data_IF_575299393855
#
_entry.id   IF_575299393855
#
_cell.length_a   1.000
_cell.length_b   1.000
_cell.length_c   1.000
_cell.angle_alpha   90.00
_cell.angle_beta   90.00
_cell.angle_gamma   90.00
#
_symmetry.space_group_name_H-M   'P 1'
#
loop_
_entity.id
_entity.type
_entity.pdbx_description
1 polymer ?
#
# COMPACT_ATOMS: atom_id res chain seq x y z
N UNK A 1 16.05 24.09 0.57
CA UNK A 1 15.58 23.18 0.04
C UNK A 1 15.39 22.29 1.47
N UNK A 2 14.32 21.10 1.33
CA UNK A 2 14.01 20.36 2.09
C UNK A 2 14.35 19.01 1.83
N UNK A 3 14.69 17.82 2.74
CA UNK A 3 14.80 16.36 2.00
C UNK A 3 13.26 15.79 1.70
N UNK A 4 12.91 15.32 1.03
CA UNK A 4 11.87 13.97 1.79
C UNK A 4 12.46 12.53 1.70
N UNK A 5 11.69 11.82 1.96
CA UNK A 5 10.66 11.93 3.20
C UNK A 5 11.40 12.59 4.28
N UNK A 6 10.25 13.46 4.91
CA UNK A 6 10.48 14.20 5.87
C UNK A 6 9.43 15.22 6.55
N UNK A 7 9.46 16.09 7.65
CA UNK A 7 8.24 16.96 7.79
C UNK A 7 9.10 18.41 7.81
N UNK A 8 7.82 19.38 7.61
CA UNK A 8 8.50 20.52 8.35
C UNK A 8 9.14 21.06 9.17
N UNK A 9 8.94 20.26 10.66
CA UNK A 9 9.50 20.65 11.75
C UNK A 9 10.48 19.99 11.39
N UNK A 10 11.09 18.74 11.45
CA UNK A 10 12.56 18.53 10.39
C UNK A 10 13.70 19.98 10.39
N UNK A 11 12.95 20.73 9.44
CA UNK A 11 13.84 22.20 8.91
C UNK A 11 12.88 23.16 9.45
N UNK A 12 12.90 23.44 10.89
CA UNK A 12 12.16 24.39 11.47
C UNK A 12 11.39 25.20 10.24
N UNK A 13 10.75 24.46 9.57
CA UNK A 13 9.41 25.38 8.84
C UNK A 13 8.25 25.87 9.34
N UNK A 14 8.28 26.55 9.87
CA UNK A 14 6.59 27.49 10.51
C UNK A 14 6.73 28.37 11.66
N UNK A 15 5.68 28.55 12.43
CA UNK A 15 5.65 29.02 14.21
C UNK A 15 6.63 28.34 14.97
N UNK A 16 7.47 29.09 15.93
CA UNK A 16 8.34 28.51 16.85
C UNK A 16 7.40 28.70 17.68
N UNK A 17 6.87 27.05 18.39
CA UNK A 17 5.53 27.42 19.51
C UNK A 17 6.49 27.44 20.76
N UNK A 18 6.37 28.76 21.47
CA UNK A 18 6.57 29.05 22.70
C UNK A 18 5.72 28.03 23.67
N UNK A 19 4.86 27.43 23.48
CA UNK A 19 4.34 26.41 24.41
C UNK A 19 4.66 24.95 24.50
N UNK A 20 5.43 24.29 25.38
CA UNK A 20 5.82 22.70 25.62
C UNK A 20 4.34 22.47 26.47
N UNK A 21 3.51 21.63 26.06
CA UNK A 21 2.41 20.73 26.52
C UNK A 21 3.16 19.43 27.54
N UNK A 22 3.02 19.07 28.75
CA UNK A 22 3.13 18.03 29.36
C UNK A 22 2.28 17.17 29.09
N UNK A 23 0.93 16.70 28.62
CA UNK A 23 0.20 16.14 28.65
C UNK A 23 -0.03 15.63 27.07
N UNK A 24 0.53 15.81 25.94
CA UNK A 24 0.33 15.62 25.08
C UNK A 24 1.40 15.57 24.32
N UNK A 25 2.11 15.24 22.70
CA UNK A 25 2.79 15.79 21.93
C UNK A 25 2.96 17.09 21.68
N UNK A 26 3.87 18.31 21.46
CA UNK A 26 3.95 19.07 21.62
C UNK A 26 4.99 19.37 20.26
N UNK A 27 5.11 20.33 18.85
CA UNK A 27 5.80 20.75 17.79
C UNK A 27 6.13 21.50 18.32
N UNK A 28 7.87 21.46 18.02
CA UNK A 28 8.65 22.80 18.37
C UNK A 28 8.34 23.97 17.13
N UNK A 29 8.14 23.62 15.78
CA UNK A 29 7.80 24.15 15.14
C UNK A 29 6.63 24.10 14.23
N UNK A 30 5.34 25.33 14.40
CA UNK A 30 3.85 24.65 13.61
C UNK A 30 3.76 25.19 12.48
N UNK A 31 3.61 24.67 11.51
CA UNK A 31 3.12 24.49 10.26
C UNK A 31 1.89 24.31 10.11
N UNK A 32 0.66 25.18 9.51
CA UNK A 32 -0.19 24.62 9.00
C UNK A 32 -0.68 25.06 7.60
N UNK A 33 -0.94 24.45 6.50
CA UNK A 33 -1.64 24.89 5.35
C UNK A 33 -0.64 24.35 4.29
N UNK A 34 -0.58 24.79 2.49
CA UNK A 34 -0.18 23.95 1.62
C UNK A 34 1.49 23.78 1.50
N UNK A 35 1.99 22.94 1.62
CA UNK A 35 3.40 22.76 1.53
C UNK A 35 3.72 22.33 0.06
N UNK A 36 4.40 23.46 -0.54
CA UNK A 36 4.93 22.53 -2.02
C UNK A 36 6.02 22.49 -2.25
N UNK A 37 6.50 20.86 -2.94
CA UNK A 37 7.58 20.60 -3.30
C UNK A 37 7.61 19.68 -4.67
N UNK A 38 8.84 20.08 -5.44
CA UNK A 38 8.82 20.00 -7.08
C UNK A 38 10.16 19.53 -7.61
N UNK A 39 10.06 18.62 -8.22
CA UNK A 39 11.42 17.75 -8.64
C UNK A 39 11.32 17.88 -9.85
N UNK A 40 12.25 17.58 -11.04
CA UNK A 40 12.63 17.22 -12.32
C UNK A 40 12.45 15.83 -12.12
N UNK A 41 11.61 14.87 -12.59
CA UNK A 41 12.07 13.51 -12.76
C UNK A 41 12.07 13.21 -14.93
N UNK A 42 12.71 12.33 -14.71
CA UNK A 42 13.03 11.34 -16.17
C UNK A 42 12.04 9.95 -15.74
N UNK A 43 11.22 10.33 -17.27
CA UNK A 43 10.66 8.64 -17.00
C UNK A 43 11.17 7.69 -17.78
N UNK A 44 11.72 6.70 -17.41
CA UNK A 44 12.25 5.35 -18.27
C UNK A 44 11.75 5.22 -19.35
N UNK A 45 12.63 4.79 -20.64
CA UNK A 45 11.81 4.42 -22.03
C UNK A 45 11.58 3.69 -21.65
N UNK A 46 11.82 2.44 -21.05
CA UNK A 46 11.39 1.12 -20.89
C UNK A 46 10.40 0.84 -20.42
N UNK A 47 9.34 2.16 -20.06
CA UNK A 47 8.34 2.25 -19.12
C UNK A 47 7.19 2.50 -19.95
N UNK A 48 7.77 2.61 -21.29
CA UNK A 48 6.11 2.33 -22.72
C UNK A 48 5.36 1.80 -22.67
N UNK A 49 3.85 1.51 -22.26
CA UNK A 49 2.69 0.37 -22.36
C UNK A 49 2.64 0.05 -21.07
N UNK A 50 3.65 0.66 -20.02
CA UNK A 50 3.44 0.66 -18.56
C UNK A 50 2.43 1.88 -18.04
N UNK A 51 1.47 1.46 -17.00
CA UNK A 51 0.94 2.17 -16.51
C UNK A 51 1.90 2.72 -14.83
N UNK A 52 1.77 4.25 -14.89
CA UNK A 52 3.01 4.76 -13.86
C UNK A 52 2.29 5.41 -12.91
N UNK A 53 2.40 5.35 -11.81
CA UNK A 53 2.07 5.93 -10.52
C UNK A 53 3.79 6.08 -9.38
N UNK A 54 2.95 7.39 -9.22
CA UNK A 54 3.76 7.98 -7.72
C UNK A 54 3.39 7.73 -6.72
N UNK A 55 3.90 7.00 -5.73
CA UNK A 55 3.54 6.45 -4.56
C UNK A 55 4.32 7.08 -2.98
N UNK A 56 3.36 7.14 -2.11
CA UNK A 56 3.56 7.89 -0.80
C UNK A 56 3.46 7.49 0.39
N UNK A 57 4.20 6.63 0.78
CA UNK A 57 3.67 5.70 1.98
C UNK A 57 2.71 6.39 3.33
N UNK A 58 3.20 7.29 3.43
CA UNK A 58 2.50 8.51 4.84
C UNK A 58 2.58 9.83 4.29
N UNK A 59 1.31 10.36 4.03
CA UNK A 59 1.30 11.68 3.60
C UNK A 59 0.01 12.62 4.86
N UNK A 60 0.77 13.67 5.31
CA UNK A 60 -0.56 13.97 6.31
C UNK A 60 -0.41 15.54 6.06
N UNK A 61 -1.85 15.87 5.44
CA UNK A 61 -2.96 15.40 5.55
C UNK A 61 -3.33 14.97 3.84
N UNK A 62 -4.00 15.90 2.96
CA UNK A 62 -4.07 15.97 1.84
C UNK A 62 -2.73 16.17 0.86
N UNK A 63 -2.97 14.90 -0.55
CA UNK A 63 -2.16 15.47 -1.07
C UNK A 63 -2.56 15.69 -2.45
N UNK A 64 -1.89 16.96 -3.36
CA UNK A 64 -2.30 17.35 -4.79
C UNK A 64 -0.97 16.88 -5.62
N UNK A 65 -1.41 16.39 -6.90
CA UNK A 65 -0.06 16.01 -7.60
C UNK A 65 -0.40 16.62 -8.58
N UNK A 66 0.59 17.23 -8.98
CA UNK A 66 0.46 18.08 -10.23
C UNK A 66 1.99 17.74 -11.57
N UNK A 67 1.49 17.18 -12.80
CA UNK A 67 2.52 17.01 -13.79
C UNK A 67 2.70 18.01 -14.82
N UNK A 68 3.99 18.98 -14.68
CA UNK A 68 4.16 19.97 -15.87
C UNK A 68 2.87 21.04 -14.91
N UNK A 69 2.19 21.23 -15.62
CA UNK A 69 1.40 22.91 -14.87
C UNK A 69 -0.26 22.20 -14.75
N UNK A 70 -0.59 20.72 -14.82
CA UNK A 70 -1.84 19.61 -14.90
C UNK A 70 -1.95 19.00 -13.97
N UNK A 71 -2.83 19.50 -13.55
CA UNK A 71 -3.34 18.53 -11.64
C UNK A 71 -3.69 17.36 -12.36
N UNK A 72 -3.27 16.41 -11.58
CA UNK A 72 -3.50 14.66 -11.84
C UNK A 72 -4.17 14.36 -10.95
N UNK A 73 -4.36 14.10 -9.71
CA UNK A 73 -5.58 13.84 -8.58
C UNK A 73 -5.02 14.26 -7.46
N UNK A 74 -6.12 14.44 -6.43
CA UNK A 74 -6.21 14.34 -4.86
C UNK A 74 -6.43 13.43 -4.27
N UNK A 75 -5.98 13.13 -3.06
CA UNK A 75 -6.17 11.91 -2.17
C UNK A 75 -6.00 12.43 -0.79
N UNK A 76 -6.76 12.38 -0.10
CA UNK A 76 -7.11 12.87 1.48
C UNK A 76 -7.19 11.71 2.28
N UNK A 77 -6.71 10.95 2.32
CA UNK A 77 -6.73 9.68 3.41
C UNK A 77 -4.86 9.62 4.30
N UNK A 78 -5.60 9.58 5.56
CA UNK A 78 -4.41 9.52 6.65
C UNK A 78 -3.50 8.06 6.76
N UNK A 79 -4.31 6.99 6.90
CA UNK A 79 -3.89 5.95 7.32
C UNK A 79 -3.59 4.67 6.18
N UNK A 80 -3.76 4.94 5.08
CA UNK A 80 -3.19 4.04 3.97
C UNK A 80 -2.34 5.06 3.00
N UNK A 81 -1.34 4.58 2.07
CA UNK A 81 -0.69 5.10 0.81
C UNK A 81 -1.18 5.61 -0.09
N UNK A 82 -0.85 7.12 -0.58
CA UNK A 82 -1.11 7.51 -1.39
C UNK A 82 -0.60 7.13 -2.74
N UNK A 83 -1.15 6.66 -3.84
CA UNK A 83 -0.93 6.51 -4.74
C UNK A 83 -2.03 6.99 -5.96
N UNK A 84 -0.74 8.38 -6.85
CA UNK A 84 -1.28 8.98 -7.68
C UNK A 84 -0.84 7.77 -9.08
N UNK A 85 -1.94 8.44 -10.27
CA UNK A 85 -1.71 7.35 -11.60
C UNK A 85 -0.87 8.59 -12.31
N UNK A 86 0.04 8.21 -13.10
CA UNK A 86 0.76 9.45 -14.01
C UNK A 86 0.74 9.04 -15.49
N UNK A 87 -0.12 8.06 -15.30
CA UNK A 87 0.03 7.33 -17.25
C UNK A 87 -0.38 7.90 -17.63
N UNK A 88 -1.30 8.85 -18.35
CA UNK A 88 -1.79 10.05 -19.26
C UNK A 88 -1.31 11.13 -18.83
N UNK A 89 -0.21 11.76 -18.20
CA UNK A 89 0.32 12.91 -18.10
C UNK A 89 1.98 12.84 -18.08
N UNK A 90 2.33 11.80 -18.31
CA UNK A 90 3.59 11.50 -18.20
C UNK A 90 3.89 10.48 -19.55
N UNK A 91 5.42 11.30 -20.40
CA UNK A 91 5.80 10.09 -21.75
C UNK A 91 7.27 10.04 -20.62
N UNK A 92 7.29 8.29 -21.55
CA UNK A 92 8.16 7.58 -21.63
C UNK A 92 9.91 8.19 -22.11
N UNK A 93 10.92 8.28 -21.53
CA UNK A 93 11.95 9.41 -22.23
C UNK A 93 11.48 10.52 -22.00
N UNK A 94 10.81 11.12 -21.53
CA UNK A 94 11.26 12.34 -20.80
C UNK A 94 10.93 12.62 -19.75
N UNK A 95 11.82 14.38 -19.51
CA UNK A 95 11.93 14.90 -18.07
C UNK A 95 10.60 15.66 -17.92
N UNK A 96 9.97 15.53 -16.94
CA UNK A 96 8.26 16.12 -16.20
C UNK A 96 8.63 16.63 -14.96
N UNK A 97 8.35 17.98 -14.72
CA UNK A 97 8.17 18.55 -13.91
C UNK A 97 7.55 17.98 -12.56
N UNK A 98 7.14 17.07 -11.83
CA UNK A 98 6.60 16.80 -10.53
C UNK A 98 6.30 17.48 -9.85
N UNK A 99 5.25 18.27 -9.37
CA UNK A 99 4.73 18.87 -8.11
C UNK A 99 3.56 18.35 -7.24
N UNK A 100 4.16 18.34 -6.03
CA UNK A 100 3.34 17.80 -4.88
C UNK A 100 2.81 18.92 -3.70
N UNK A 101 1.84 19.16 -3.78
CA UNK A 101 1.05 20.08 -2.61
C UNK A 101 0.72 18.92 -0.97
N UNK A 102 1.07 19.19 0.08
CA UNK A 102 0.50 18.21 1.05
C UNK A 102 -0.22 19.68 1.77
N UNK A 103 -0.87 19.36 2.15
CA UNK A 103 -1.83 19.92 2.88
C UNK A 103 -2.14 19.51 4.09
N UNK A 104 -1.92 20.33 5.34
CA UNK A 104 -2.32 19.69 6.70
C UNK A 104 -3.63 20.06 7.20
N UNK A 105 -3.89 21.35 6.63
CA UNK A 105 -5.68 21.82 7.23
C UNK A 105 -6.66 20.87 7.87
N UNK A 106 -6.86 21.24 8.61
CA UNK A 106 -8.60 20.05 8.84
C UNK A 106 -9.22 20.56 7.54
N UNK A 107 -9.05 18.68 6.78
CA UNK A 107 -10.31 18.88 5.73
C UNK A 107 -11.86 18.37 5.88
N UNK A 108 -11.79 17.75 7.35
CA UNK A 108 -13.37 17.71 7.39
C UNK A 108 -13.42 18.20 9.02
N UNK A 109 -14.62 18.54 9.78
CA UNK A 109 -14.85 18.61 10.81
C UNK A 109 -15.10 17.01 11.73
N UNK A 110 -13.70 16.91 12.20
CA UNK A 110 -13.52 15.73 13.23
C UNK A 110 -13.71 16.60 14.62
N UNK A 111 -13.77 15.63 15.58
CA UNK A 111 -13.50 16.30 17.18
C UNK A 111 -12.37 17.00 17.29
N UNK A 112 -12.41 17.37 18.62
CA UNK A 112 -11.36 18.05 19.22
C UNK A 112 -10.21 16.91 19.74
N UNK A 113 -10.92 15.77 19.64
CA UNK A 113 -10.10 14.39 20.78
C UNK A 113 -9.63 13.29 19.52
N UNK A 114 -10.14 13.83 18.09
CA UNK A 114 -9.67 12.81 17.32
C UNK A 114 -8.11 12.46 17.25
N UNK A 115 -7.61 11.21 17.32
CA UNK A 115 -7.04 10.72 17.45
C UNK A 115 -5.97 10.71 16.05
N UNK A 116 -4.82 11.38 16.00
CA UNK A 116 -3.97 11.45 14.74
C UNK A 116 -3.92 12.41 13.43
N UNK A 117 -5.48 13.24 14.23
CA UNK A 117 -6.08 14.64 13.31
C UNK A 117 -5.72 15.48 13.94
N UNK A 118 -5.81 15.89 15.74
CA UNK A 118 -5.67 16.80 15.98
C UNK A 118 -4.50 17.25 16.75
N UNK A 119 -4.26 18.33 17.00
CA UNK A 119 -3.04 19.16 18.24
C UNK A 119 -3.18 18.91 19.49
N UNK A 120 -4.38 18.09 19.82
CA UNK A 120 -4.90 17.67 21.40
C UNK A 120 -4.65 16.11 21.70
N UNK A 121 -4.20 15.00 20.45
CA UNK A 121 -4.35 13.90 20.77
C UNK A 121 -2.60 13.42 20.24
N UNK A 122 -2.18 13.66 19.13
CA UNK A 122 -1.31 13.90 18.35
C UNK A 122 -0.67 15.45 17.63
N UNK A 123 0.58 15.16 17.09
CA UNK A 123 0.79 16.32 16.33
C UNK A 123 0.34 16.88 14.93
N UNK A 124 0.23 17.56 14.54
CA UNK A 124 -0.65 17.88 13.26
C UNK A 124 0.26 18.28 12.31
N UNK A 125 1.64 17.21 11.66
CA UNK A 125 2.53 17.15 11.34
C UNK A 125 2.42 17.41 9.69
N UNK A 126 3.28 18.70 8.85
CA UNK A 126 3.24 18.40 7.55
C UNK A 126 4.30 17.61 6.71
N UNK A 127 4.06 17.44 6.20
CA UNK A 127 5.05 16.60 4.90
C UNK A 127 5.03 15.06 4.64
N UNK A 128 5.88 13.95 4.08
CA UNK A 128 6.05 12.85 3.48
C UNK A 128 6.50 11.95 4.12
N UNK A 129 6.48 10.81 4.59
CA UNK A 129 7.19 9.99 5.77
C UNK A 129 7.03 8.49 5.11
N UNK A 130 8.35 7.66 5.49
CA UNK A 130 8.22 6.47 4.88
C UNK A 130 8.71 6.85 3.49
N UNK A 131 8.36 5.43 2.90
CA UNK A 131 8.64 5.16 1.39
C UNK A 131 7.99 6.20 0.45
N UNK A 132 9.15 6.78 -0.85
CA UNK A 132 8.53 7.71 -1.77
C UNK A 132 9.00 7.20 -2.98
N UNK A 133 8.12 6.19 -4.08
CA UNK A 133 8.24 5.49 -5.16
C UNK A 133 7.77 6.13 -6.49
N UNK A 134 8.72 5.99 -7.30
CA UNK A 134 7.90 5.66 -8.92
C UNK A 134 7.54 4.28 -8.86
N UNK A 135 6.75 3.36 -9.46
CA UNK A 135 5.87 2.07 -9.90
C UNK A 135 5.77 2.36 -11.34
N UNK A 136 6.35 1.28 -11.98
CA UNK A 136 5.40 1.20 -13.15
C UNK A 136 5.33 -0.32 -13.33
N UNK A 137 3.72 -0.79 -13.68
CA UNK A 137 3.41 -1.71 -13.90
C UNK A 137 2.54 -1.96 -15.55
N UNK A 138 2.37 -3.48 -15.26
CA UNK A 138 2.04 -3.66 -16.74
C UNK A 138 0.35 -3.42 -16.74
N UNK A 139 -0.31 -3.31 -18.09
CA UNK A 139 -1.81 -2.93 -17.72
C UNK A 139 -2.64 -3.95 -17.38
N UNK A 140 -2.36 -5.09 -17.09
CA UNK A 140 -2.41 -6.91 -16.22
C UNK A 140 -1.64 -6.83 -14.79
N UNK A 141 -2.54 -6.55 -13.52
CA UNK A 141 -1.13 -6.46 -12.76
C UNK A 141 -2.55 -6.83 -11.64
N UNK A 142 -2.06 -7.40 -10.54
CA UNK A 142 -2.60 -7.91 -8.78
C UNK A 142 -2.46 -6.39 -8.71
N UNK A 143 -3.89 -5.88 -8.14
CA UNK A 143 -4.36 -4.69 -7.27
C UNK A 143 -4.28 -5.17 -6.12
N UNK A 144 -5.06 -6.19 -5.77
CA UNK A 144 -4.56 -6.53 -4.05
C UNK A 144 -4.72 -8.10 -4.11
N UNK A 145 -4.30 -8.59 -2.92
CA UNK A 145 -4.08 -10.13 -2.77
C UNK A 145 -4.03 -10.57 -1.08
N UNK A 146 -5.46 -10.47 -0.79
CA UNK A 146 -5.80 -11.09 0.44
C UNK A 146 -5.57 -12.42 0.80
N UNK A 147 -4.93 -13.03 2.06
CA UNK A 147 -4.73 -13.83 2.40
C UNK A 147 -5.88 -14.91 3.74
N UNK A 148 -6.37 -15.56 3.65
CA UNK A 148 -7.23 -16.08 4.69
C UNK A 148 -7.07 -18.04 4.82
N UNK A 149 -6.04 -17.75 6.04
CA UNK A 149 -5.67 -18.68 6.84
C UNK A 149 -6.87 -19.80 7.56
N UNK A 150 -7.21 -20.92 7.20
CA UNK A 150 -8.05 -22.02 7.83
C UNK A 150 -6.79 -23.42 8.53
N UNK A 151 -7.32 -22.87 9.83
CA UNK A 151 -6.40 -23.42 10.62
C UNK A 151 -7.09 -24.90 10.68
N UNK A 152 -8.00 -25.25 11.02
CA UNK A 152 -8.39 -26.42 10.81
C UNK A 152 -8.29 -27.60 9.96
N UNK A 153 -8.41 -26.87 8.14
CA UNK A 153 -7.81 -27.48 7.09
C UNK A 153 -6.46 -27.68 6.66
N UNK A 154 -5.26 -27.19 7.38
CA UNK A 154 -4.51 -26.97 7.33
C UNK A 154 -4.37 -25.80 5.86
N UNK A 155 -5.00 -24.62 5.55
CA UNK A 155 -5.31 -24.34 4.17
C UNK A 155 -4.92 -22.51 4.72
N UNK A 156 -4.63 -21.83 2.67
CA UNK A 156 -4.57 -20.70 2.90
C UNK A 156 -5.97 -20.61 1.81
N UNK A 157 -6.80 -20.20 1.58
CA UNK A 157 -7.47 -19.26 0.51
C UNK A 157 -7.16 -18.09 0.37
N UNK A 158 -6.47 -18.14 -1.25
CA UNK A 158 -5.60 -16.61 -1.33
C UNK A 158 -6.67 -15.63 -2.39
N UNK A 159 -7.24 -14.73 -2.29
CA UNK A 159 -8.14 -13.91 -3.24
C UNK A 159 -7.23 -12.67 -3.85
N UNK A 160 -7.14 -12.79 -5.16
CA UNK A 160 -6.73 -11.62 -5.86
C UNK A 160 -7.74 -10.86 -6.42
N UNK A 161 -7.50 -9.45 -6.63
CA UNK A 161 -7.88 -8.50 -7.53
C UNK A 161 -7.25 -7.99 -8.61
N UNK A 162 -7.37 -9.01 -9.83
CA UNK A 162 -6.27 -8.51 -10.92
C UNK A 162 -7.13 -7.36 -11.82
N UNK A 163 -6.75 -6.23 -12.27
CA UNK A 163 -7.10 -5.08 -13.11
C UNK A 163 -6.50 -5.51 -14.42
N UNK A 164 -7.51 -5.11 -15.17
CA UNK A 164 -7.12 -5.48 -16.95
C UNK A 164 -7.29 -4.03 -17.46
N UNK A 165 -6.09 -3.77 -17.76
CA UNK A 165 -6.61 -2.33 -18.90
C UNK A 165 -6.35 -2.62 -20.08
N UNK A 166 -6.07 -3.25 -20.80
CA UNK A 166 -6.11 -3.95 -22.23
C UNK A 166 -7.46 -3.67 -22.66
N UNK A 167 -8.07 -4.04 -21.69
CA UNK A 167 -10.40 -3.93 -22.92
C UNK A 167 -9.99 -5.36 -23.26
N UNK A 168 -9.51 -6.45 -23.23
CA UNK A 168 -9.48 -7.50 -23.75
C UNK A 168 -9.61 -8.76 -23.21
N UNK A 169 -9.96 -10.29 -23.48
CA UNK A 169 -9.65 -11.41 -22.97
C UNK A 169 -8.05 -11.06 -22.25
N UNK A 170 -7.75 -11.73 -21.52
CA UNK A 170 -6.75 -11.95 -20.34
C UNK A 170 -6.63 -13.37 -19.82
N UNK A 171 -5.66 -14.02 -20.60
CA UNK A 171 -5.13 -15.33 -20.19
C UNK A 171 -4.17 -15.98 -19.34
N UNK A 172 -3.35 -16.66 -18.97
CA UNK A 172 -2.61 -17.24 -17.94
C UNK A 172 -2.30 -17.85 -16.64
N UNK A 173 -1.46 -17.50 -15.89
CA UNK A 173 -1.23 -18.40 -14.93
C UNK A 173 -0.57 -18.18 -13.99
N UNK A 174 -1.36 -17.82 -12.55
CA UNK A 174 -0.80 -17.20 -11.02
C UNK A 174 0.46 -18.79 -10.17
N UNK A 175 1.40 -18.52 -10.64
CA UNK A 175 2.51 -19.54 -9.77
C UNK A 175 2.71 -18.70 -8.42
N UNK A 176 2.02 -19.47 -7.25
CA UNK A 176 2.39 -19.04 -5.93
C UNK A 176 3.46 -19.74 -5.79
N UNK A 177 4.26 -19.27 -4.42
CA UNK A 177 5.68 -19.85 -3.91
C UNK A 177 4.78 -19.33 -2.53
N UNK A 178 5.17 -20.58 -1.50
CA UNK A 178 5.36 -20.20 -0.08
C UNK A 178 6.35 -20.51 0.90
N UNK A 179 6.31 -19.81 1.54
CA UNK A 179 8.02 -19.76 1.80
C UNK A 179 8.03 -19.69 4.24
N UNK A 180 8.47 -20.11 4.51
CA UNK A 180 8.70 -19.78 5.98
C UNK A 180 10.07 -20.30 6.09
N UNK A 181 10.53 -20.40 7.19
CA UNK A 181 12.08 -20.91 7.91
C UNK A 181 12.01 -21.93 7.18
N UNK A 182 11.26 -23.13 7.77
CA UNK A 182 11.17 -24.45 7.25
C UNK A 182 10.85 -25.15 5.91
N UNK A 183 10.00 -24.35 5.28
CA UNK A 183 8.67 -24.59 4.77
C UNK A 183 8.81 -24.06 3.28
N UNK A 184 8.67 -24.65 2.12
CA UNK A 184 8.46 -24.42 1.09
C UNK A 184 7.41 -25.28 0.40
N UNK A 185 6.63 -24.30 -0.30
CA UNK A 185 5.45 -25.14 -1.27
C UNK A 185 5.51 -23.89 -2.69
N UNK A 186 4.83 -24.94 -3.58
CA UNK A 186 4.37 -24.19 -4.57
C UNK A 186 3.65 -24.84 -5.75
N UNK A 187 2.38 -23.57 -5.87
CA UNK A 187 0.62 -24.04 -6.22
C UNK A 187 0.89 -23.13 -7.78
N UNK A 188 0.70 -23.70 -8.55
CA UNK A 188 -0.26 -22.95 -10.35
C UNK A 188 -1.39 -22.74 -10.13
N UNK A 189 -2.25 -21.96 -10.46
CA UNK A 189 -3.21 -22.07 -10.81
C UNK A 189 -4.16 -21.29 -12.32
N UNK A 190 -4.80 -21.30 -12.83
CA UNK A 190 -5.46 -20.95 -14.28
C UNK A 190 -6.00 -19.28 -14.25
N UNK A 191 -5.49 -18.23 -14.77
CA UNK A 191 -5.91 -16.94 -14.61
C UNK A 191 -7.08 -16.70 -15.90
N UNK A 192 -8.14 -16.28 -16.23
CA UNK A 192 -8.82 -16.09 -17.20
C UNK A 192 -9.99 -14.83 -16.49
N UNK A 193 -9.84 -13.65 -17.33
CA UNK A 193 -11.18 -12.31 -17.47
C UNK A 193 -10.69 -11.84 -18.73
N UNK A 194 -12.23 -11.04 -18.69
CA UNK A 194 -11.89 -10.26 -20.06
C UNK A 194 -12.89 -8.68 -19.38
N UNK A 195 -13.60 -8.82 -17.73
CA UNK A 195 -13.71 -7.53 -17.28
C UNK A 195 -12.50 -7.03 -17.29
N UNK A 196 -12.62 -5.12 -16.74
CA UNK A 196 -12.01 -4.12 -16.11
C UNK A 196 -11.28 -4.80 -14.94
N UNK A 197 -12.26 -5.35 -14.06
CA UNK A 197 -11.60 -6.03 -12.59
C UNK A 197 -12.70 -7.23 -12.26
N UNK A 198 -10.89 -7.80 -12.26
CA UNK A 198 -11.94 -9.44 -12.26
C UNK A 198 -11.21 -10.03 -11.07
N UNK A 199 -11.60 -11.73 -10.49
CA UNK A 199 -11.30 -11.63 -9.14
C UNK A 199 -10.64 -13.45 -9.50
N UNK A 200 -9.52 -13.80 -9.12
CA UNK A 200 -8.72 -15.20 -8.89
C UNK A 200 -8.56 -15.76 -7.49
N UNK A 201 -9.72 -17.09 -7.35
CA UNK A 201 -9.41 -17.52 -5.55
C UNK A 201 -8.69 -19.09 -6.35
N UNK A 202 -7.84 -19.28 -5.19
CA UNK A 202 -7.42 -20.91 -4.79
C UNK A 202 -8.08 -21.06 -3.21
N UNK A 203 -7.87 -22.51 -3.45
CA UNK A 203 -7.50 -22.62 -1.73
C UNK A 203 -6.26 -23.54 -2.00
N UNK A 204 -4.99 -23.09 -1.40
CA UNK A 204 -3.89 -23.81 -1.31
C UNK A 204 -3.68 -24.85 0.10
N UNK A 205 -3.99 -25.90 0.02
CA UNK A 205 -4.01 -27.13 1.21
C UNK A 205 -1.85 -26.80 1.57
N UNK A 206 -1.78 -26.48 2.66
CA UNK A 206 -0.59 -26.45 3.54
C UNK A 206 0.12 -27.57 4.30
N UNK A 207 -0.47 -28.81 4.09
CA UNK A 207 -0.12 -29.43 4.74
C UNK A 207 -0.47 -29.49 6.52
N UNK A 208 -0.29 -30.82 6.99
CA UNK A 208 -0.20 -30.96 8.87
C UNK A 208 1.43 -30.37 9.30
N UNK A 209 2.63 -30.32 8.63
CA UNK A 209 3.65 -30.09 8.90
C UNK A 209 3.74 -27.95 9.12
N UNK A 210 2.40 -27.60 8.53
CA UNK A 210 2.50 -26.16 8.73
C UNK A 210 2.09 -25.45 10.26
N UNK A 211 3.55 -24.93 10.78
CA UNK A 211 3.34 -24.42 12.02
C UNK A 211 2.25 -23.20 12.32
N UNK A 212 1.42 -23.18 13.68
CA UNK A 212 0.47 -22.48 13.79
C UNK A 212 1.78 -21.21 13.96
N UNK A 213 0.33 -19.45 14.20
CA UNK A 213 1.11 -18.46 14.86
C UNK A 213 0.49 -18.55 16.30
N UNK A 214 1.23 -18.03 17.11
CA UNK A 214 0.50 -17.43 18.27
C UNK A 214 2.06 -16.41 18.54
N UNK A 215 1.74 -15.59 19.39
CA UNK A 215 1.98 -14.18 20.06
C UNK A 215 3.76 -14.97 20.88
N UNK A 216 3.83 -16.22 21.15
CA UNK A 216 5.21 -16.78 21.91
C UNK A 216 6.27 -17.41 20.93
N UNK A 217 5.19 -17.71 19.99
CA UNK A 217 5.96 -18.34 18.39
C UNK A 217 5.29 -17.80 17.22
N UNK A 218 5.44 -16.71 16.59
CA UNK A 218 5.59 -15.87 15.46
C UNK A 218 5.55 -16.21 14.36
N UNK A 219 5.27 -18.19 14.22
CA UNK A 219 5.34 -18.41 12.83
C UNK A 219 4.90 -17.59 11.70
N UNK A 220 5.51 -17.15 10.63
CA UNK A 220 5.41 -16.21 9.75
C UNK A 220 5.32 -17.13 8.28
N UNK A 221 4.46 -17.09 7.05
CA UNK A 221 5.05 -17.30 5.74
C UNK A 221 4.87 -16.38 5.04
N UNK A 222 5.32 -16.10 3.39
CA UNK A 222 5.20 -15.03 2.94
C UNK A 222 5.18 -16.31 1.32
N UNK A 223 3.26 -15.64 1.18
CA UNK A 223 3.47 -16.26 0.22
C UNK A 223 3.16 -15.55 -1.14
N UNK A 224 4.44 -15.30 -1.73
CA UNK A 224 4.90 -14.51 -3.85
C UNK A 224 3.88 -15.26 -4.21
N UNK A 225 3.29 -14.06 -5.16
CA UNK A 225 2.45 -14.51 -6.90
C UNK A 225 3.52 -14.13 -7.78
N UNK A 226 3.74 -14.79 -8.91
CA UNK A 226 4.12 -14.60 -10.12
C UNK A 226 2.95 -14.96 -10.82
N UNK A 227 2.33 -13.59 -11.30
CA UNK A 227 1.26 -13.71 -12.47
C UNK A 227 2.30 -13.32 -13.82
N UNK A 228 1.60 -14.31 -14.98
CA UNK A 228 2.29 -14.35 -16.10
C UNK A 228 1.05 -14.65 -16.99
N UNK A 229 0.55 -13.60 -18.00
CA UNK A 229 -0.64 -13.16 -18.52
C UNK A 229 -0.55 -12.96 -19.86
N UNK A 230 -1.23 -13.19 -20.85
CA UNK A 230 -1.27 -12.90 -22.22
C UNK A 230 -2.71 -12.37 -22.83
N UNK A 231 -2.77 -10.91 -23.73
CA UNK A 231 -3.43 -11.02 -24.52
C UNK A 231 -3.13 -10.79 -25.68
N UNK A 232 -3.93 -11.85 -26.25
CA UNK A 232 -3.38 -12.45 -27.88
C UNK A 232 -1.95 -12.74 -27.99
N UNK A 233 -0.90 -11.83 -28.25
CA UNK A 233 0.43 -12.03 -28.63
C UNK A 233 1.02 -11.50 -27.62
N UNK A 234 0.58 -10.84 -26.86
CA UNK A 234 1.33 -9.57 -26.13
C UNK A 234 1.19 -9.99 -24.35
N UNK A 235 2.31 -10.66 -23.49
CA UNK A 235 2.86 -10.85 -22.59
C UNK A 235 2.55 -10.09 -21.92
N UNK A 236 2.06 -10.11 -20.17
CA UNK A 236 2.72 -9.05 -19.10
C UNK A 236 2.66 -9.78 -17.82
N UNK A 237 3.40 -9.29 -17.04
CA UNK A 237 3.97 -10.02 -15.89
C UNK A 237 3.54 -9.27 -14.57
N UNK A 238 3.91 -9.64 -13.40
CA UNK A 238 3.18 -8.66 -12.38
C UNK A 238 3.84 -9.88 -11.05
N UNK A 239 4.43 -9.14 -10.05
CA UNK A 239 4.85 -10.30 -8.81
C UNK A 239 4.55 -9.61 -7.84
N UNK A 240 3.92 -10.22 -6.85
CA UNK A 240 3.42 -9.40 -5.54
C UNK A 240 3.26 -10.71 -4.08
N UNK A 241 3.70 -9.79 -2.95
CA UNK A 241 3.96 -11.03 -1.94
C UNK A 241 2.86 -10.35 -0.79
N UNK A 242 2.98 -11.20 -0.57
CA UNK A 242 2.03 -10.94 1.50
C UNK A 242 2.48 -12.14 2.35
N UNK A 243 2.40 -11.51 3.65
CA UNK A 243 3.07 -12.34 4.80
C UNK A 243 1.16 -12.84 5.30
N UNK A 244 1.57 -13.75 6.13
CA UNK A 244 0.84 -14.52 6.85
C UNK A 244 0.94 -15.22 7.74
N UNK A 245 0.36 -15.44 8.92
CA UNK A 245 0.36 -16.78 10.00
C UNK A 245 -1.12 -17.61 9.80
N UNK A 246 -0.57 -19.09 10.26
CA UNK A 246 -1.56 -19.77 10.56
C UNK A 246 -2.16 -19.24 12.36
N UNK A 247 -3.05 -18.61 11.81
CA UNK A 247 -3.86 -18.35 13.18
C UNK A 247 -5.54 -18.59 12.39
N UNK A 248 -6.11 -18.79 14.09
CA UNK A 248 -7.50 -18.70 13.80
C UNK A 248 -8.06 -17.25 15.08
N UNK A 249 -8.70 -16.24 14.90
CA UNK A 249 -9.12 -15.71 16.03
C UNK A 249 -10.75 -16.23 16.57
N UNK A 250 -11.17 -16.16 17.45
CA UNK A 250 -12.29 -16.51 18.00
C UNK A 250 -12.97 -15.83 19.00
N UNK A 251 -14.50 -14.93 19.24
CA UNK A 251 -14.81 -14.89 20.23
C UNK A 251 -15.85 -16.09 20.65
N UNK A 252 -15.15 -16.39 22.43
CA UNK A 252 -16.03 -16.99 22.78
C UNK A 252 -16.70 -16.57 24.38
N UNK A 253 -17.87 -16.04 24.29
CA UNK A 253 -18.46 -15.58 25.44
C UNK A 253 -17.71 -14.41 25.80
N UNK A 254 -16.86 -14.18 27.04
CA UNK A 254 -16.15 -12.69 27.34
C UNK A 254 -14.58 -13.12 26.68
N UNK A 255 -14.46 -14.23 26.21
CA UNK A 255 -13.02 -14.46 26.24
C UNK A 255 -12.79 -14.63 24.39
N UNK A 256 -11.59 -13.81 23.97
CA UNK A 256 -10.77 -13.90 22.80
C UNK A 256 -10.11 -15.10 22.83
N UNK A 257 -10.05 -16.32 21.66
CA UNK A 257 -9.37 -17.33 21.44
C UNK A 257 -8.45 -17.41 20.25
N UNK A 258 -7.30 -17.45 20.51
CA UNK A 258 -6.22 -17.22 19.38
C UNK A 258 -5.68 -18.78 19.05
N UNK A 259 -6.17 -19.47 17.68
CA UNK A 259 -5.95 -21.07 17.90
C UNK A 259 -6.61 -21.90 19.49
N UNK A 260 -7.82 -21.57 19.54
CA UNK A 260 -8.55 -22.06 20.21
C UNK A 260 -7.62 -21.95 22.20
N UNK A 261 -6.58 -21.41 22.27
CA UNK A 261 -6.54 -20.63 23.60
C UNK A 261 -6.74 -19.35 23.80
N UNK A 262 -7.49 -19.37 24.94
CA UNK A 262 -7.29 -18.13 25.84
C UNK A 262 -6.57 -16.75 25.54
N UNK A 263 -6.65 -15.57 25.38
CA UNK A 263 -5.70 -14.50 25.56
C UNK A 263 -6.23 -13.77 26.66
N UNK A 264 -4.86 -13.71 27.23
CA UNK A 264 -5.03 -13.09 28.83
C UNK A 264 -4.56 -11.32 28.96
#
# INVERSE_FOLDING_TARGET
SILLPGITDDYKIGYKSPYRHIDRLTRVYEYMGPAWYQREITIPKEWKGKRIFISFERVHWLSSIYVDTKEVSKIDYISVPHNHELTDFVKPGKTHLITVCVDNRYQYNTHKWDHAHSEYTQINWNGILGEMKLVALDPVYIEDMQLYPNVSEHSVKVRMKILNHTHKLVTGKAFFTISGEQYKQTRETMVSGNDSVFYVEDIIALGKDIRLWDEFTPNLYTLQCDLATTTGSTNYQHTQSATFGMREIKADRDNILINGHRVH
#
